data_IF_543789396167
#
_entry.id   IF_543789396167
#
_cell.length_a   1.000
_cell.length_b   1.000
_cell.length_c   1.000
_cell.angle_alpha   90.00
_cell.angle_beta   90.00
_cell.angle_gamma   90.00
#
_symmetry.space_group_name_H-M   'P 1'
#
loop_
_entity.id
_entity.type
_entity.pdbx_description
1 polymer ?
#
# COMPACT_ATOMS: atom_id res chain seq x y z
N UNK A 1 -41.62 12.24 63.54
CA UNK A 1 -40.84 13.63 64.36
C UNK A 1 -39.78 13.44 63.85
N UNK A 2 -39.15 14.33 63.19
CA UNK A 2 -37.33 15.00 63.21
C UNK A 2 -36.36 13.88 63.37
N UNK A 3 -35.81 14.25 62.37
CA UNK A 3 -34.49 15.54 61.70
C UNK A 3 -33.73 14.81 60.86
N UNK A 4 -33.51 15.81 59.72
CA UNK A 4 -32.26 15.49 58.97
C UNK A 4 -31.41 16.89 59.44
N UNK A 5 -30.12 16.34 58.92
CA UNK A 5 -28.63 17.47 58.80
C UNK A 5 -27.48 16.06 58.51
N UNK A 6 -26.69 16.85 57.24
CA UNK A 6 -26.75 17.26 56.57
C UNK A 6 -26.03 17.31 55.10
N UNK A 7 -25.83 17.79 54.27
CA UNK A 7 -24.63 18.21 53.26
C UNK A 7 -24.88 18.91 52.41
N UNK A 8 -24.02 19.95 51.89
CA UNK A 8 -24.72 21.15 50.88
C UNK A 8 -24.00 20.74 49.59
N UNK A 9 -24.64 21.52 48.26
CA UNK A 9 -24.22 21.92 47.09
C UNK A 9 -22.82 22.24 47.11
N UNK A 10 -22.04 21.38 46.12
CA UNK A 10 -21.29 21.89 45.30
C UNK A 10 -21.77 21.08 44.10
N UNK A 11 -21.94 22.11 42.98
CA UNK A 11 -22.61 21.31 41.73
C UNK A 11 -22.19 22.37 40.47
N UNK A 12 -22.21 23.84 40.93
CA UNK A 12 -22.42 25.25 40.12
C UNK A 12 -20.85 25.52 39.39
N UNK A 13 -19.87 24.70 40.15
CA UNK A 13 -18.57 25.53 39.33
C UNK A 13 -17.78 24.72 38.30
N UNK A 14 -18.12 23.79 38.15
CA UNK A 14 -17.39 22.87 36.99
C UNK A 14 -18.01 23.03 35.87
N UNK A 15 -19.74 23.52 35.40
CA UNK A 15 -20.02 23.69 34.20
C UNK A 15 -19.55 25.09 33.52
N UNK A 16 -19.28 26.23 34.62
CA UNK A 16 -18.81 27.24 34.04
C UNK A 16 -17.07 27.22 33.30
N UNK A 17 -16.60 26.97 34.13
CA UNK A 17 -14.75 26.15 33.64
C UNK A 17 -14.93 25.81 32.31
N UNK A 18 -15.80 24.79 32.05
CA UNK A 18 -15.31 23.74 30.87
C UNK A 18 -16.16 24.60 29.83
N UNK A 19 -17.23 25.36 29.80
CA UNK A 19 -17.55 26.06 28.87
C UNK A 19 -16.47 27.14 28.48
N UNK A 20 -15.95 27.91 29.47
CA UNK A 20 -15.36 29.13 29.28
C UNK A 20 -13.93 28.43 28.38
N UNK A 21 -13.19 27.60 29.22
CA UNK A 21 -12.16 26.89 28.08
C UNK A 21 -12.58 25.98 26.78
N UNK A 22 -13.68 25.36 26.86
CA UNK A 22 -14.23 25.26 25.34
C UNK A 22 -14.25 26.56 24.54
N UNK A 23 -14.92 27.45 24.91
CA UNK A 23 -15.06 29.30 23.82
C UNK A 23 -13.76 29.56 23.77
N UNK A 24 -12.66 29.47 24.47
CA UNK A 24 -11.35 29.78 24.47
C UNK A 24 -10.57 28.74 23.14
N UNK A 25 -11.02 27.52 23.24
CA UNK A 25 -10.33 26.90 22.40
C UNK A 25 -11.15 27.27 20.93
N UNK A 26 -11.88 27.31 20.45
CA UNK A 26 -12.71 27.89 19.31
C UNK A 26 -12.74 29.90 18.96
N UNK A 27 -11.89 30.32 18.24
CA UNK A 27 -11.33 31.55 18.35
C UNK A 27 -12.18 32.34 18.35
N UNK A 28 -12.51 34.20 19.22
CA UNK A 28 -13.04 35.07 19.91
C UNK A 28 -14.43 35.11 18.21
N UNK A 29 -15.94 35.55 19.33
CA UNK A 29 -17.06 35.77 18.65
C UNK A 29 -17.95 34.41 17.72
N UNK A 30 -17.80 33.71 17.79
CA UNK A 30 -18.96 32.39 17.12
C UNK A 30 -19.28 31.53 18.09
N UNK A 31 -20.66 31.83 18.59
CA UNK A 31 -21.16 30.84 19.92
C UNK A 31 -21.16 29.48 19.23
N UNK A 32 -20.85 29.15 17.59
CA UNK A 32 -21.22 28.30 17.05
C UNK A 32 -20.16 27.20 16.61
N UNK A 33 -19.98 25.98 17.50
CA UNK A 33 -18.60 24.98 17.61
C UNK A 33 -19.18 24.57 15.89
N UNK A 34 -19.84 23.60 15.00
CA UNK A 34 -20.18 23.70 14.09
C UNK A 34 -21.40 24.11 13.12
N UNK A 35 -21.25 23.98 12.15
CA UNK A 35 -22.60 23.99 11.08
C UNK A 35 -22.71 22.86 10.19
N UNK A 36 -23.87 22.25 10.13
CA UNK A 36 -24.77 21.06 9.38
C UNK A 36 -25.96 21.89 8.08
N UNK A 37 -25.59 22.26 6.86
CA UNK A 37 -26.66 22.97 6.16
C UNK A 37 -27.32 24.21 6.88
N UNK A 38 -27.99 24.18 7.38
CA UNK A 38 -28.83 25.12 8.18
C UNK A 38 -28.55 25.07 9.51
N UNK A 39 -28.28 23.95 10.06
CA UNK A 39 -28.21 23.66 11.43
C UNK A 39 -26.93 24.08 12.13
N UNK A 40 -27.06 24.56 13.40
CA UNK A 40 -25.83 25.34 14.34
C UNK A 40 -25.82 24.18 15.36
N UNK A 41 -24.40 23.51 15.35
CA UNK A 41 -24.44 23.35 16.91
C UNK A 41 -22.98 24.34 17.72
N UNK A 42 -24.22 24.73 18.71
CA UNK A 42 -23.56 25.80 19.47
C UNK A 42 -22.84 25.35 20.36
N UNK A 43 -21.42 25.78 20.78
CA UNK A 43 -20.51 25.75 21.84
C UNK A 43 -21.25 25.30 23.33
N UNK A 44 -22.52 25.89 23.69
CA UNK A 44 -23.13 25.46 24.74
C UNK A 44 -23.55 24.01 24.95
N UNK A 45 -24.13 23.89 23.32
CA UNK A 45 -24.63 22.69 22.74
C UNK A 45 -23.30 21.37 23.28
N UNK A 46 -22.47 22.19 22.65
CA UNK A 46 -21.16 20.65 22.49
C UNK A 46 -20.56 20.52 23.97
N UNK A 47 -20.36 21.41 24.52
CA UNK A 47 -20.30 21.54 26.36
C UNK A 47 -20.96 20.58 27.04
N UNK A 48 -22.60 20.53 26.77
CA UNK A 48 -23.55 19.78 27.22
C UNK A 48 -23.56 18.52 26.61
N UNK A 49 -23.15 18.03 25.62
CA UNK A 49 -23.05 16.86 25.20
C UNK A 49 -21.76 15.69 25.62
N UNK A 50 -20.50 16.81 25.84
CA UNK A 50 -19.58 16.23 26.40
C UNK A 50 -19.94 16.46 27.36
N UNK A 51 -20.68 17.14 28.72
CA UNK A 51 -20.97 16.89 29.90
C UNK A 51 -21.81 15.28 29.99
N UNK A 52 -22.53 15.20 29.16
CA UNK A 52 -23.55 14.26 29.43
C UNK A 52 -23.55 12.63 29.43
N UNK A 53 -22.04 12.39 27.87
CA UNK A 53 -22.09 11.17 27.84
C UNK A 53 -21.38 10.29 29.24
N UNK A 54 -21.61 8.92 28.92
CA UNK A 54 -20.96 8.10 30.03
C UNK A 54 -19.59 8.14 30.05
N UNK A 55 -19.10 8.21 28.94
CA UNK A 55 -17.71 8.27 28.63
C UNK A 55 -17.22 9.60 28.90
N UNK A 56 -16.34 9.37 30.15
CA UNK A 56 -15.74 10.43 30.52
C UNK A 56 -14.85 11.47 29.45
N UNK A 57 -15.09 11.70 28.61
CA UNK A 57 -14.28 12.07 27.57
C UNK A 57 -13.75 14.16 28.28
N UNK A 58 -12.94 14.01 27.88
CA UNK A 58 -11.84 15.21 28.05
C UNK A 58 -12.16 16.22 27.30
N UNK A 59 -12.35 17.71 28.28
CA UNK A 59 -12.97 18.54 27.31
C UNK A 59 -12.28 19.36 26.57
N UNK A 60 -11.40 18.70 26.00
CA UNK A 60 -9.76 19.15 25.13
C UNK A 60 -10.32 19.97 24.01
N UNK A 61 -9.64 20.76 23.20
CA UNK A 61 -9.90 21.38 21.49
C UNK A 61 -9.96 19.85 20.77
N UNK A 62 -9.07 19.31 20.82
CA UNK A 62 -9.07 18.02 19.92
C UNK A 62 -10.13 17.11 19.82
N UNK A 63 -10.53 16.76 21.26
CA UNK A 63 -11.81 16.16 21.05
C UNK A 63 -13.15 17.03 21.02
N UNK A 64 -13.07 18.04 21.32
CA UNK A 64 -14.09 18.83 20.76
C UNK A 64 -14.15 19.00 19.42
N UNK A 65 -13.41 19.29 18.42
CA UNK A 65 -13.29 19.17 17.24
C UNK A 65 -13.65 17.93 15.95
N UNK A 66 -13.31 16.63 17.32
CA UNK A 66 -13.94 15.58 16.69
C UNK A 66 -15.23 15.07 16.98
N UNK A 67 -15.85 15.67 17.94
CA UNK A 67 -17.38 15.24 18.38
C UNK A 67 -18.08 16.43 17.55
N UNK A 68 -17.77 17.98 17.19
CA UNK A 68 -18.55 18.56 16.17
C UNK A 68 -18.31 17.75 14.59
N UNK A 69 -17.06 17.81 14.48
CA UNK A 69 -17.06 16.78 13.46
C UNK A 69 -17.90 15.56 13.09
N UNK A 70 -18.15 14.82 14.11
CA UNK A 70 -18.96 13.43 14.03
C UNK A 70 -20.89 13.65 14.08
N UNK A 71 -20.76 15.42 14.97
CA UNK A 71 -22.29 15.99 14.63
C UNK A 71 -22.54 16.35 13.75
N UNK A 72 -21.45 17.02 12.60
CA UNK A 72 -21.60 17.75 11.21
C UNK A 72 -21.91 16.20 10.31
N UNK A 73 -21.17 15.33 10.48
CA UNK A 73 -21.57 13.94 9.74
C UNK A 73 -23.25 13.60 9.93
N UNK A 74 -23.43 13.43 11.02
CA UNK A 74 -24.52 12.71 11.28
C UNK A 74 -25.71 13.53 11.10
N UNK A 75 -25.84 15.11 11.17
CA UNK A 75 -26.99 16.10 11.03
C UNK A 75 -26.78 15.77 9.34
N UNK A 76 -25.80 15.60 8.45
CA UNK A 76 -25.91 15.69 7.19
C UNK A 76 -26.20 14.28 6.57
N UNK A 77 -26.14 12.94 7.61
CA UNK A 77 -26.62 12.09 7.38
C UNK A 77 -28.37 11.69 7.20
N UNK A 78 -28.52 12.40 8.72
CA UNK A 78 -30.14 12.48 8.85
C UNK A 78 -30.71 13.81 8.11
N UNK A 79 -30.25 14.73 7.68
CA UNK A 79 -30.84 15.76 6.43
C UNK A 79 -30.89 14.81 5.39
N UNK A 80 -30.01 14.35 5.07
CA UNK A 80 -29.98 13.62 4.06
C UNK A 80 -31.28 12.39 3.52
N UNK A 81 -31.43 11.37 4.77
CA UNK A 81 -32.44 10.76 4.61
C UNK A 81 -33.68 11.12 4.92
N UNK A 82 -34.04 12.20 5.40
CA UNK A 82 -35.15 13.07 5.80
C UNK A 82 -35.94 13.99 4.75
N UNK A 83 -34.58 14.11 3.73
CA UNK A 83 -35.03 14.27 2.38
C UNK A 83 -35.29 13.24 1.32
N UNK A 84 -35.30 11.84 2.36
CA UNK A 84 -35.26 10.62 1.06
C UNK A 84 -34.57 10.01 0.11
N UNK A 85 -32.96 11.12 0.45
CA UNK A 85 -32.20 10.90 -0.32
C UNK A 85 -31.41 9.94 0.15
N UNK A 86 -31.26 8.64 -0.69
CA UNK A 86 -30.78 7.34 -0.78
C UNK A 86 -29.80 7.16 -0.28
N UNK A 87 -28.69 8.29 -0.40
CA UNK A 87 -27.20 8.13 -0.67
C UNK A 87 -26.78 7.31 -1.73
N UNK A 88 -27.26 6.56 -2.33
CA UNK A 88 -27.23 5.76 -3.06
C UNK A 88 -27.02 6.22 -4.91
N UNK A 89 -27.27 7.35 -4.71
CA UNK A 89 -27.10 8.17 -6.49
C UNK A 89 -26.00 7.87 -7.10
N UNK A 90 -25.62 7.73 -8.35
CA UNK A 90 -24.40 7.24 -8.97
C UNK A 90 -23.54 8.18 -8.70
N UNK A 91 -23.03 9.56 -8.68
CA UNK A 91 -22.84 10.92 -8.41
C UNK A 91 -22.05 10.82 -7.14
N UNK A 92 -22.82 10.76 -5.86
CA UNK A 92 -21.87 10.56 -4.65
C UNK A 92 -21.08 9.06 -4.81
N UNK A 93 -21.88 7.95 -5.06
CA UNK A 93 -21.21 6.99 -4.84
C UNK A 93 -20.00 6.81 -5.82
N UNK A 94 -19.69 7.55 -6.67
CA UNK A 94 -18.36 7.64 -7.27
C UNK A 94 -17.72 8.89 -7.08
N UNK A 95 -18.01 9.92 -6.04
CA UNK A 95 -17.16 10.96 -5.39
C UNK A 95 -16.85 10.46 -4.00
N UNK A 96 -17.84 8.99 -3.52
CA UNK A 96 -17.32 8.45 -2.09
C UNK A 96 -16.30 7.31 -2.83
N UNK A 97 -16.03 6.94 -3.99
CA UNK A 97 -15.20 5.70 -4.01
C UNK A 97 -14.50 6.15 -5.23
N UNK A 98 -13.57 6.97 -4.95
CA UNK A 98 -12.65 7.92 -5.67
C UNK A 98 -11.38 7.11 -6.15
N UNK A 99 -11.26 6.84 -4.89
CA UNK A 99 -9.77 6.03 -4.54
C UNK A 99 -9.95 4.45 -5.01
N UNK A 100 -11.12 4.01 -5.05
CA UNK A 100 -11.35 2.77 -5.24
C UNK A 100 -11.35 2.25 -6.85
N UNK A 101 -11.93 3.32 -7.23
CA UNK A 101 -11.78 3.98 -9.09
C UNK A 101 -10.71 3.63 -9.29
N UNK A 102 -9.84 5.22 -8.79
CA UNK A 102 -8.28 5.01 -9.04
C UNK A 102 -7.77 3.83 -9.20
N UNK A 103 -7.71 2.83 -8.36
CA UNK A 103 -7.19 1.99 -8.10
C UNK A 103 -7.70 1.13 -9.22
N UNK A 104 -9.09 0.76 -9.64
CA UNK A 104 -9.42 -0.20 -10.31
C UNK A 104 -8.78 0.42 -12.11
N UNK A 105 -8.96 1.88 -12.34
CA UNK A 105 -8.57 2.53 -13.36
C UNK A 105 -6.70 1.83 -13.74
N UNK A 106 -5.65 1.91 -12.39
CA UNK A 106 -4.83 1.86 -12.46
C UNK A 106 -4.15 0.09 -13.28
N UNK A 107 -5.34 -0.73 -12.18
CA UNK A 107 -5.12 -1.88 -12.64
C UNK A 107 -5.77 -2.49 -14.24
N UNK A 108 -6.33 -1.61 -14.67
CA UNK A 108 -6.69 -1.97 -16.02
C UNK A 108 -5.51 -1.28 -17.36
N UNK A 109 -5.02 -0.28 -16.81
CA UNK A 109 -4.12 -0.14 -17.30
C UNK A 109 -2.62 -0.63 -17.23
N UNK A 110 -2.54 -1.28 -16.05
CA UNK A 110 -1.17 -2.19 -15.90
C UNK A 110 -1.52 -3.95 -17.10
N UNK A 111 -2.87 -4.50 -16.72
CA UNK A 111 -3.51 -5.13 -17.73
C UNK A 111 -3.17 -4.53 -18.88
N UNK A 112 -3.75 -3.47 -19.46
CA UNK A 112 -3.68 -3.27 -20.99
C UNK A 112 -2.28 -2.95 -21.42
N UNK A 113 -1.23 -2.09 -20.35
CA UNK A 113 0.25 -1.97 -20.98
C UNK A 113 0.93 -3.81 -20.51
N UNK A 114 0.64 -4.58 -20.06
CA UNK A 114 1.05 -6.25 -19.95
C UNK A 114 0.34 -6.92 -21.65
N UNK A 115 -0.70 -6.32 -21.82
CA UNK A 115 -1.58 -6.85 -23.12
C UNK A 115 -0.55 -6.14 -24.31
N UNK A 116 -0.36 -5.72 -24.55
CA UNK A 116 0.69 -4.56 -25.55
C UNK A 116 2.21 -5.05 -25.13
N UNK A 117 2.48 -5.08 -24.26
CA UNK A 117 4.00 -5.60 -23.97
C UNK A 117 4.20 -6.93 -23.73
N UNK A 118 4.07 -7.62 -25.66
CA UNK A 118 4.41 -8.63 -26.11
C UNK A 118 6.17 -8.89 -25.76
N UNK A 119 6.09 -9.36 -24.87
CA UNK A 119 7.57 -9.96 -24.29
C UNK A 119 7.50 -11.27 -25.24
N UNK A 120 9.08 -11.10 -26.10
CA UNK A 120 9.52 -12.58 -26.51
C UNK A 120 8.88 -14.08 -26.27
N UNK A 121 7.97 -14.92 -26.20
CA UNK A 121 7.99 -16.36 -25.82
C UNK A 121 9.30 -16.62 -25.61
N UNK A 122 8.72 -17.75 -24.79
CA UNK A 122 9.96 -18.59 -23.90
C UNK A 122 10.48 -19.35 -24.98
N UNK A 123 11.69 -19.41 -25.38
CA UNK A 123 12.43 -20.55 -26.18
C UNK A 123 13.74 -21.09 -25.96
N UNK A 124 14.12 -21.36 -26.85
CA UNK A 124 15.63 -22.22 -26.67
C UNK A 124 16.64 -21.23 -26.79
N UNK A 125 16.20 -20.27 -27.81
CA UNK A 125 17.46 -18.48 -27.85
C UNK A 125 17.35 -17.68 -27.03
N UNK A 126 15.94 -17.53 -26.25
CA UNK A 126 16.12 -16.78 -24.89
C UNK A 126 16.41 -17.50 -23.56
N UNK A 127 16.59 -18.65 -24.03
CA UNK A 127 16.98 -19.37 -22.55
C UNK A 127 18.59 -19.15 -22.33
N UNK A 128 19.02 -19.41 -23.90
CA UNK A 128 20.88 -19.81 -24.33
C UNK A 128 21.35 -17.89 -23.95
N UNK A 129 20.61 -17.38 -24.46
CA UNK A 129 20.99 -15.87 -24.28
C UNK A 129 20.71 -15.37 -22.72
N UNK A 130 20.39 -16.30 -22.03
CA UNK A 130 20.00 -15.40 -20.66
C UNK A 130 19.67 -14.44 -20.65
N UNK A 131 18.27 -14.22 -21.58
CA UNK A 131 17.39 -13.28 -21.49
C UNK A 131 16.36 -12.75 -20.32
N UNK A 132 16.75 -11.50 -19.92
CA UNK A 132 15.78 -10.60 -18.81
C UNK A 132 16.46 -11.31 -17.54
N UNK A 133 17.78 -11.70 -18.05
CA UNK A 133 18.50 -12.48 -16.43
C UNK A 133 18.05 -13.46 -15.91
N UNK A 134 17.17 -14.46 -16.49
CA UNK A 134 16.37 -15.32 -16.03
C UNK A 134 16.97 -16.68 -16.49
N UNK A 135 17.26 -17.50 -15.32
CA UNK A 135 18.05 -18.82 -15.49
C UNK A 135 17.48 -19.82 -14.55
N UNK A 136 17.68 -20.93 -15.30
CA UNK A 136 17.75 -22.42 -14.09
C UNK A 136 18.73 -23.29 -14.14
N UNK A 137 18.92 -23.39 -12.90
CA UNK A 137 19.76 -24.12 -12.05
C UNK A 137 19.97 -24.96 -10.68
N UNK A 138 21.15 -25.92 -11.03
CA UNK A 138 21.06 -27.12 -9.84
C UNK A 138 22.26 -26.20 -8.86
N UNK A 139 22.00 -26.87 -7.74
CA UNK A 139 23.43 -26.91 -6.77
C UNK A 139 24.22 -27.53 -5.68
N UNK A 140 25.35 -27.36 -5.66
CA UNK A 140 25.56 -28.66 -4.11
C UNK A 140 26.62 -27.56 -3.25
N UNK A 141 25.44 -27.26 -2.19
CA UNK A 141 26.43 -26.41 -0.80
C UNK A 141 27.20 -26.75 -0.11
N UNK A 142 28.49 -26.44 -0.29
CA UNK A 142 29.03 -27.33 1.42
C UNK A 142 29.07 -25.53 2.27
N UNK A 143 28.28 -25.83 3.62
CA UNK A 143 28.02 -24.85 3.91
C UNK A 143 29.91 -24.22 5.53
N UNK A 144 29.67 -23.05 5.32
CA UNK A 144 30.36 -22.26 6.95
C UNK A 144 29.56 -21.38 7.77
N UNK A 145 29.89 -21.33 8.41
CA UNK A 145 29.41 -20.12 9.26
C UNK A 145 29.31 -18.94 8.63
N UNK A 146 28.80 -18.05 8.75
CA UNK A 146 29.06 -16.74 8.46
C UNK A 146 29.75 -16.25 9.24
N UNK A 147 31.22 -15.65 8.64
CA UNK A 147 32.06 -15.19 9.12
C UNK A 147 33.21 -16.25 9.39
N UNK A 148 33.18 -17.43 9.34
CA UNK A 148 34.30 -18.39 9.04
C UNK A 148 35.42 -18.29 8.97
N UNK A 149 36.40 -18.74 10.01
CA UNK A 149 38.33 -18.56 9.83
C UNK A 149 38.10 -19.31 8.39
N UNK A 150 39.53 -18.09 7.93
CA UNK A 150 40.33 -19.27 6.85
C UNK A 150 40.41 -20.44 7.22
N UNK A 151 41.01 -21.05 7.98
CA UNK A 151 41.00 -22.42 8.49
C UNK A 151 39.87 -23.00 8.43
N UNK A 152 38.81 -22.77 8.94
CA UNK A 152 37.39 -23.02 8.70
C UNK A 152 37.09 -23.77 7.81
N UNK A 153 37.19 -22.18 6.27
CA UNK A 153 36.37 -22.29 4.63
C UNK A 153 37.66 -23.12 4.24
N UNK A 154 38.77 -23.58 4.65
CA UNK A 154 39.74 -24.23 3.79
C UNK A 154 39.24 -25.56 3.87
N UNK A 155 39.19 -26.25 5.00
CA UNK A 155 38.49 -27.59 5.49
C UNK A 155 37.53 -27.97 4.58
N UNK A 156 36.04 -27.02 3.93
CA UNK A 156 34.72 -26.85 3.23
C UNK A 156 35.38 -26.93 2.13
N UNK A 157 36.53 -26.19 1.95
CA UNK A 157 36.95 -26.25 0.36
C UNK A 157 37.71 -27.15 -0.04
N UNK A 158 38.24 -28.01 0.30
CA UNK A 158 38.70 -29.45 0.25
C UNK A 158 37.88 -30.59 0.26
N UNK A 159 37.26 -30.54 0.73
CA UNK A 159 35.69 -30.90 0.37
C UNK A 159 35.00 -30.90 -0.63
N UNK A 160 34.53 -29.70 -0.79
CA UNK A 160 34.06 -29.11 -2.36
C UNK A 160 34.36 -29.60 -3.55
N UNK A 161 35.77 -29.29 -3.46
CA UNK A 161 37.10 -29.74 -4.34
C UNK A 161 36.64 -31.24 -4.86
N UNK A 162 36.95 -32.08 -3.84
CA UNK A 162 36.99 -33.06 -4.15
C UNK A 162 35.61 -34.04 -4.68
N UNK A 163 34.73 -33.16 -4.29
CA UNK A 163 33.20 -33.50 -5.07
C UNK A 163 33.10 -33.03 -6.40
N UNK A 164 33.52 -31.32 -6.63
CA UNK A 164 33.28 -31.54 -7.63
C UNK A 164 34.38 -31.55 -8.74
N UNK A 165 35.41 -32.51 -8.10
CA UNK A 165 36.53 -33.74 -9.18
C UNK A 165 35.63 -34.81 -9.86
N UNK A 166 34.39 -35.03 -9.42
CA UNK A 166 33.84 -36.38 -9.41
C UNK A 166 32.60 -36.09 -9.78
N UNK A 167 32.06 -34.96 -10.46
CA UNK A 167 30.27 -34.17 -10.36
C UNK A 167 30.55 -33.84 -12.33
N UNK A 168 29.38 -34.36 -12.46
CA UNK A 168 29.25 -34.17 -14.11
C UNK A 168 27.34 -34.30 -13.99
N UNK A 169 26.97 -33.82 -15.06
CA UNK A 169 25.56 -34.06 -15.81
C UNK A 169 24.54 -35.52 -15.00
N UNK A 170 24.87 -36.36 -15.18
CA UNK A 170 24.70 -37.79 -14.88
C UNK A 170 24.24 -38.05 -13.42
N UNK A 171 25.46 -37.27 -12.63
CA UNK A 171 25.57 -37.77 -10.85
C UNK A 171 25.02 -36.54 -10.20
N UNK A 172 24.94 -35.13 -10.96
CA UNK A 172 25.12 -34.08 -9.97
C UNK A 172 23.79 -34.34 -8.90
N UNK A 173 22.80 -34.68 -9.20
CA UNK A 173 21.60 -34.54 -8.10
C UNK A 173 22.01 -35.73 -7.13
N UNK A 174 22.62 -37.00 -7.49
CA UNK A 174 22.53 -37.66 -6.30
C UNK A 174 23.76 -37.44 -5.54
N UNK A 175 24.99 -36.72 -5.99
CA UNK A 175 26.05 -35.58 -4.93
C UNK A 175 25.20 -34.56 -4.33
N UNK A 176 24.33 -34.25 -5.10
CA UNK A 176 23.31 -32.90 -4.33
C UNK A 176 23.09 -33.78 -2.89
N UNK A 177 22.06 -34.75 -3.29
CA UNK A 177 20.85 -35.28 -2.26
C UNK A 177 22.31 -35.49 -0.89
N UNK A 178 23.55 -36.28 -1.51
CA UNK A 178 24.38 -36.51 -0.31
C UNK A 178 25.42 -35.44 0.09
N UNK A 179 25.58 -34.50 -0.42
CA UNK A 179 26.88 -33.73 0.26
C UNK A 179 26.10 -32.31 0.42
N UNK A 180 24.84 -31.69 -0.53
CA UNK A 180 24.70 -30.57 -0.04
C UNK A 180 24.05 -30.24 1.16
N UNK A 181 24.56 -29.51 1.93
CA UNK A 181 24.09 -28.74 3.39
C UNK A 181 22.65 -28.12 3.26
N UNK A 182 22.28 -27.17 1.68
CA UNK A 182 20.97 -26.43 1.49
C UNK A 182 20.14 -27.66 1.64
N UNK A 183 19.12 -27.38 2.74
CA UNK A 183 17.72 -27.80 3.01
C UNK A 183 16.50 -27.86 2.01
N UNK A 184 16.69 -26.86 1.41
CA UNK A 184 15.64 -26.24 0.40
C UNK A 184 15.76 -27.29 -0.90
N UNK A 185 16.90 -27.13 -1.27
CA UNK A 185 17.24 -28.16 -2.59
C UNK A 185 17.62 -29.34 -2.50
N UNK A 186 18.60 -29.94 -1.50
CA UNK A 186 19.30 -31.12 -1.39
C UNK A 186 18.64 -32.30 -1.73
N UNK A 187 17.18 -32.48 -1.17
CA UNK A 187 16.37 -33.60 -1.34
C UNK A 187 15.72 -33.88 -2.91
N UNK A 188 16.01 -32.50 -3.50
CA UNK A 188 15.46 -32.81 -4.95
C UNK A 188 16.50 -32.63 -5.93
N UNK A 189 18.08 -32.90 -5.32
CA UNK A 189 19.11 -32.94 -6.14
C UNK A 189 19.34 -31.94 -6.88
N UNK A 190 19.55 -30.88 -5.56
CA UNK A 190 19.88 -29.26 -6.02
C UNK A 190 19.16 -28.49 -6.66
N UNK A 191 17.90 -29.05 -7.19
CA UNK A 191 17.09 -28.25 -8.08
C UNK A 191 17.17 -26.86 -7.47
N UNK A 192 16.67 -25.61 -7.98
CA UNK A 192 16.33 -24.31 -7.71
C UNK A 192 15.61 -23.57 -8.16
N UNK A 193 15.11 -24.05 -9.28
CA UNK A 193 13.85 -23.63 -11.07
C UNK A 193 14.90 -22.74 -11.14
N UNK A 194 13.44 -21.95 -12.01
CA UNK A 194 13.41 -20.68 -12.53
C UNK A 194 13.76 -19.84 -11.48
N UNK A 195 14.65 -18.57 -11.59
CA UNK A 195 14.79 -17.37 -11.26
C UNK A 195 15.93 -16.60 -11.89
N UNK A 196 15.34 -15.39 -11.28
CA UNK A 196 16.18 -13.67 -12.06
C UNK A 196 17.78 -13.48 -11.17
N UNK A 197 18.78 -13.34 -11.75
CA UNK A 197 19.89 -13.28 -11.12
C UNK A 197 19.87 -12.00 -10.03
N UNK A 198 18.97 -11.58 -9.68
CA UNK A 198 18.72 -10.54 -8.54
C UNK A 198 17.85 -11.36 -7.56
N UNK A 199 17.89 -12.72 -7.58
CA UNK A 199 16.91 -13.18 -6.30
C UNK A 199 17.94 -13.72 -5.84
N UNK A 200 19.51 -13.78 -6.25
CA UNK A 200 20.14 -14.90 -5.75
C UNK A 200 21.47 -13.84 -5.20
N UNK A 201 22.00 -14.21 -4.56
CA UNK A 201 23.42 -13.26 -3.69
C UNK A 201 24.55 -13.08 -5.27
N UNK A 202 24.75 -12.04 -5.44
CA UNK A 202 25.78 -11.50 -6.32
C UNK A 202 26.47 -12.57 -6.94
N UNK A 203 27.30 -13.24 -6.03
CA UNK A 203 28.41 -14.07 -6.61
C UNK A 203 27.67 -15.09 -6.98
N UNK A 204 26.71 -15.64 -6.70
CA UNK A 204 26.32 -16.87 -7.09
C UNK A 204 24.93 -16.33 -8.52
N UNK A 205 24.29 -15.68 -8.25
CA UNK A 205 23.47 -14.92 -9.77
C UNK A 205 24.98 -14.47 -10.73
N UNK A 206 25.66 -14.05 -10.35
CA UNK A 206 26.71 -13.51 -11.26
C UNK A 206 27.66 -15.09 -12.28
N UNK A 207 28.28 -16.13 -11.35
CA UNK A 207 28.59 -17.12 -11.90
C UNK A 207 27.06 -18.15 -12.68
N UNK A 208 26.08 -18.16 -12.36
CA UNK A 208 25.49 -18.92 -13.25
C UNK A 208 25.37 -17.61 -14.68
N UNK A 209 25.09 -16.84 -14.47
CA UNK A 209 24.93 -16.03 -15.88
C UNK A 209 26.40 -16.39 -16.61
N UNK A 210 27.19 -16.40 -16.26
CA UNK A 210 28.11 -16.90 -17.05
C UNK A 210 28.06 -18.58 -17.43
N UNK A 211 27.61 -18.76 -17.14
CA UNK A 211 27.72 -20.84 -17.66
C UNK A 211 26.70 -20.36 -18.92
N UNK A 212 27.08 -21.63 -19.38
CA UNK A 212 26.50 -21.69 -21.13
C UNK A 212 25.39 -23.02 -20.22
N UNK A 213 24.54 -22.87 -21.29
CA UNK A 213 23.26 -24.12 -20.64
C UNK A 213 24.00 -25.59 -20.63
N UNK A 214 23.97 -26.14 -19.98
CA UNK A 214 24.83 -27.79 -18.89
C UNK A 214 25.93 -27.12 -18.26
N UNK A 215 26.54 -26.27 -18.19
CA UNK A 215 27.84 -25.93 -17.99
C UNK A 215 27.83 -26.03 -16.58
N UNK A 216 29.12 -26.86 -15.85
CA UNK A 216 29.35 -27.09 -14.07
C UNK A 216 30.18 -25.70 -14.07
N UNK A 217 30.23 -24.91 -13.16
CA UNK A 217 30.71 -23.97 -12.70
C UNK A 217 32.02 -24.67 -11.66
N UNK A 218 33.23 -24.07 -11.89
CA UNK A 218 34.27 -23.97 -10.48
C UNK A 218 33.50 -23.87 -9.26
N UNK A 219 34.23 -23.63 -8.10
CA UNK A 219 34.08 -23.43 -6.73
C UNK A 219 33.59 -22.03 -6.88
N UNK A 220 32.23 -21.54 -6.89
CA UNK A 220 32.01 -20.49 -6.32
C UNK A 220 31.56 -20.36 -4.40
N UNK A 221 32.13 -19.10 -4.20
CA UNK A 221 32.22 -18.96 -3.11
C UNK A 221 31.22 -17.34 -2.99
N UNK A 222 29.90 -18.04 -1.26
CA UNK A 222 29.76 -16.83 -1.22
C UNK A 222 29.44 -16.93 0.42
N UNK A 223 28.73 -16.08 1.12
CA UNK A 223 28.79 -16.24 2.48
C UNK A 223 27.98 -16.96 3.28
N UNK A 224 27.31 -17.82 2.03
CA UNK A 224 27.08 -19.27 2.81
C UNK A 224 27.78 -20.48 2.39
N UNK A 225 28.81 -20.52 1.91
CA UNK A 225 29.68 -21.44 1.65
C UNK A 225 30.30 -21.63 0.62
N UNK A 226 30.52 -22.92 -0.03
CA UNK A 226 31.34 -23.08 -1.35
C UNK A 226 30.07 -23.77 -2.20
N UNK A 227 29.74 -23.02 -3.13
CA UNK A 227 28.73 -23.80 -4.10
C UNK A 227 29.56 -24.47 -5.72
N UNK A 228 28.91 -25.66 -5.95
CA UNK A 228 29.04 -26.47 -7.21
C UNK A 228 27.84 -25.87 -8.16
N UNK A 229 27.85 -25.09 -9.23
CA UNK A 229 26.71 -24.51 -9.56
C UNK A 229 26.31 -25.83 -10.87
N UNK A 230 25.02 -26.12 -11.92
CA UNK A 230 25.04 -26.34 -12.58
C UNK A 230 23.93 -25.20 -13.41
N UNK A 231 24.04 -24.83 -14.57
CA UNK A 231 23.04 -24.23 -15.20
C UNK A 231 22.06 -25.27 -16.10
N UNK A 232 21.14 -25.54 -15.97
CA UNK A 232 20.64 -26.52 -16.69
C UNK A 232 20.22 -26.25 -18.19
N UNK A 233 20.30 -27.32 -19.20
CA UNK A 233 20.13 -27.52 -20.14
C UNK A 233 18.92 -26.59 -20.47
N UNK A 234 18.29 -26.08 -21.76
CA UNK A 234 16.50 -25.91 -21.99
C UNK A 234 15.92 -27.11 -22.19
N UNK A 235 16.12 -27.66 -22.58
CA UNK A 235 15.93 -29.48 -22.75
C UNK A 235 15.17 -30.30 -21.19
N UNK A 236 15.64 -29.68 -20.54
CA UNK A 236 15.91 -29.74 -18.94
C UNK A 236 15.16 -28.99 -18.18
N UNK A 237 15.23 -27.65 -19.10
CA UNK A 237 14.39 -26.55 -17.85
C UNK A 237 13.13 -25.90 -18.89
N UNK A 238 13.12 -26.95 -19.50
CA UNK A 238 11.42 -26.07 -20.69
C UNK A 238 10.36 -26.25 -20.20
N UNK A 239 9.79 -26.77 -18.98
CA UNK A 239 8.71 -27.28 -18.12
C UNK A 239 8.41 -26.01 -17.37
N UNK A 240 9.81 -26.03 -16.67
CA UNK A 240 9.62 -24.55 -15.65
C UNK A 240 9.82 -23.40 -16.29
N UNK A 241 11.18 -23.14 -17.41
CA UNK A 241 11.54 -21.69 -17.79
C UNK A 241 10.46 -21.19 -18.88
N UNK A 242 9.38 -22.37 -19.67
CA UNK A 242 8.51 -21.58 -20.23
C UNK A 242 7.46 -21.23 -19.70
N UNK A 243 7.00 -21.91 -18.33
CA UNK A 243 6.11 -21.23 -17.46
C UNK A 243 6.42 -19.84 -16.92
N UNK A 244 7.50 -19.90 -16.70
CA UNK A 244 7.76 -18.60 -15.36
C UNK A 244 8.74 -17.70 -16.25
N UNK A 245 9.02 -17.52 -17.33
CA UNK A 245 10.04 -16.54 -18.04
C UNK A 245 9.08 -15.65 -18.44
N UNK A 246 7.89 -16.22 -19.27
CA UNK A 246 6.85 -14.65 -20.06
C UNK A 246 6.05 -13.71 -18.70
N UNK A 247 6.36 -14.72 -17.03
CA UNK A 247 5.64 -13.92 -16.30
C UNK A 247 6.87 -12.64 -15.96
N UNK A 248 7.84 -13.59 -15.57
CA UNK A 248 8.84 -12.01 -15.62
C UNK A 248 9.55 -11.51 -16.15
N UNK A 249 9.44 -11.84 -17.53
CA UNK A 249 9.88 -10.85 -18.90
C UNK A 249 8.81 -9.89 -18.69
N UNK A 250 7.34 -9.89 -18.58
CA UNK A 250 6.13 -8.72 -18.88
C UNK A 250 6.18 -8.01 -17.68
N UNK A 251 6.86 -8.38 -15.99
CA UNK A 251 6.61 -7.66 -15.16
C UNK A 251 8.16 -6.44 -15.33
N UNK A 252 9.38 -7.52 -15.83
CA UNK A 252 10.50 -6.23 -16.48
C UNK A 252 10.30 -5.37 -17.25
N UNK A 253 9.76 -6.04 -18.03
CA UNK A 253 9.13 -4.76 -19.40
C UNK A 253 8.12 -3.86 -18.98
N UNK A 254 6.90 -4.34 -18.07
CA UNK A 254 5.99 -3.30 -17.40
C UNK A 254 6.46 -2.49 -16.60
N UNK A 255 7.80 -2.83 -15.54
CA UNK A 255 8.51 -2.13 -14.81
C UNK A 255 9.55 -0.68 -15.36
N UNK A 256 9.82 -0.89 -16.49
CA UNK A 256 10.63 -0.25 -17.58
C UNK A 256 9.94 0.46 -18.42
N UNK A 257 8.38 0.14 -18.67
CA UNK A 257 7.84 0.86 -19.25
C UNK A 257 7.32 2.06 -18.51
N UNK A 258 7.12 1.65 -17.05
CA UNK A 258 6.70 2.63 -15.85
C UNK A 258 7.55 3.73 -15.73
N UNK A 259 8.50 2.89 -15.50
CA UNK A 259 10.02 4.58 -15.53
C UNK A 259 10.08 5.02 -16.91
N UNK A 260 10.19 5.30 -18.10
CA UNK A 260 10.00 5.55 -18.73
C UNK A 260 8.89 6.13 -19.10
N UNK A 261 8.01 6.28 -18.51
CA UNK A 261 6.29 7.24 -18.35
C UNK A 261 7.01 8.33 -17.12
N UNK A 262 7.39 8.01 -16.05
CA UNK A 262 7.74 8.51 -14.96
C UNK A 262 8.81 9.83 -15.28
N UNK A 263 10.06 9.07 -16.08
CA UNK A 263 11.23 9.73 -16.61
C UNK A 263 10.96 10.73 -17.69
N UNK A 264 9.58 10.69 -18.87
CA UNK A 264 9.23 11.72 -19.52
C UNK A 264 8.41 12.59 -19.00
N UNK A 265 7.76 11.95 -18.15
CA UNK A 265 6.52 12.89 -17.51
C UNK A 265 7.15 14.75 -16.17
N UNK A 266 8.44 14.14 -16.32
CA UNK A 266 9.36 15.39 -15.63
C UNK A 266 8.66 15.87 -14.56
N UNK A 267 8.40 14.76 -13.47
CA UNK A 267 7.51 14.86 -12.14
C UNK A 267 8.73 15.43 -11.66
N UNK A 268 8.22 16.49 -10.64
CA UNK A 268 8.93 17.50 -9.82
C UNK A 268 8.05 18.04 -8.30
N UNK A 269 8.33 17.31 -7.18
CA UNK A 269 7.84 17.50 -6.29
C UNK A 269 8.22 18.91 -5.34
N UNK A 270 7.34 19.70 -4.58
CA UNK A 270 7.33 21.07 -4.47
C UNK A 270 8.49 21.67 -3.50
N UNK A 271 9.20 22.66 -3.34
CA UNK A 271 10.40 22.72 -2.23
C UNK A 271 8.78 23.03 -1.09
N UNK A 272 9.11 22.12 0.00
CA UNK A 272 8.03 22.68 1.51
C UNK A 272 7.03 21.18 1.21
N UNK A 273 6.66 20.76 -0.38
CA UNK A 273 5.36 20.15 0.00
C UNK A 273 5.13 18.63 1.21
N UNK A 274 6.18 18.06 1.26
CA UNK A 274 6.38 17.32 2.87
C UNK A 274 5.65 17.79 4.01
N UNK A 275 6.10 19.02 4.20
CA UNK A 275 5.17 19.42 5.27
C UNK A 275 4.09 20.09 5.36
N UNK A 276 3.59 20.35 4.43
CA UNK A 276 2.15 19.99 3.66
C UNK A 276 1.33 19.56 3.97
N UNK A 277 1.93 17.88 3.29
CA UNK A 277 1.30 16.50 3.20
C UNK A 277 1.34 16.10 4.43
N UNK A 278 2.41 16.96 5.34
CA UNK A 278 2.38 15.90 7.02
C UNK A 278 1.22 16.68 7.50
N UNK A 279 0.63 17.93 7.67
CA UNK A 279 -0.22 18.52 7.91
C UNK A 279 -1.66 17.69 7.53
N UNK A 280 -2.00 18.15 6.00
CA UNK A 280 -3.17 17.27 5.56
C UNK A 280 -3.36 16.03 5.93
N UNK A 281 -2.35 14.66 5.89
CA UNK A 281 -2.36 13.65 6.24
C UNK A 281 -3.40 13.67 8.44
N UNK A 282 -2.86 14.57 8.81
CA UNK A 282 -3.90 14.16 10.09
C UNK A 282 -5.16 15.44 10.31
N UNK A 283 -5.42 15.88 8.99
CA UNK A 283 -6.51 16.34 9.35
C UNK A 283 -7.43 15.98 7.30
N UNK A 284 -7.46 14.59 7.40
CA UNK A 284 -7.68 14.55 5.84
C UNK A 284 -8.93 15.13 5.41
N UNK A 285 -10.03 15.13 6.14
CA UNK A 285 -11.32 15.69 6.28
C UNK A 285 -11.34 17.14 5.40
N UNK A 286 -10.46 17.86 6.44
CA UNK A 286 -10.01 18.88 6.18
C UNK A 286 -9.71 19.63 4.68
N UNK A 287 -9.01 18.81 4.26
CA UNK A 287 -7.86 19.03 3.16
C UNK A 287 -8.65 17.90 1.93
N UNK A 288 -9.78 17.73 1.67
CA UNK A 288 -10.65 16.95 0.78
C UNK A 288 -10.60 17.64 -0.17
N UNK A 289 -10.61 18.84 -0.43
CA UNK A 289 -11.43 19.90 -1.82
C UNK A 289 -9.70 20.93 -1.85
N UNK A 290 -8.71 20.77 -0.93
CA UNK A 290 -7.58 21.52 -1.39
C UNK A 290 -6.74 21.11 -2.54
N UNK A 291 -6.61 22.38 -3.11
CA UNK A 291 -6.25 22.74 -4.64
C UNK A 291 -4.85 22.71 -4.47
N UNK A 292 -3.98 23.02 -3.40
CA UNK A 292 -2.99 23.48 -2.88
C UNK A 292 -1.83 22.19 -4.13
N UNK A 293 -1.11 22.72 -4.29
CA UNK A 293 -0.01 21.79 -5.39
C UNK A 293 1.42 21.16 -4.28
N UNK A 294 1.13 19.60 -4.51
CA UNK A 294 2.61 18.94 -3.69
C UNK A 294 4.07 18.87 -5.22
N UNK A 295 2.91 18.40 -6.41
CA UNK A 295 4.14 18.01 -7.51
C UNK A 295 3.06 18.56 -8.42
N UNK A 296 4.16 18.43 -9.21
CA UNK A 296 3.92 19.23 -10.75
C UNK A 296 4.31 18.17 -11.64
N UNK A 297 3.60 17.74 -12.65
CA UNK A 297 4.16 17.00 -13.74
C UNK A 297 3.90 17.24 -15.33
N UNK A 298 3.73 16.57 -16.35
CA UNK A 298 3.71 17.26 -17.51
C UNK A 298 2.31 16.74 -17.98
N UNK A 299 1.18 17.88 -18.24
CA UNK A 299 -0.05 17.54 -18.15
C UNK A 299 -1.08 17.45 -16.93
N UNK A 300 -0.54 17.78 -15.79
CA UNK A 300 -0.93 17.90 -14.54
C UNK A 300 -0.31 18.38 -13.24
N UNK A 301 -0.71 17.56 -11.97
CA UNK A 301 -0.79 18.20 -10.65
C UNK A 301 -0.71 17.15 -9.89
N UNK A 302 -0.11 17.10 -8.97
CA UNK A 302 -0.76 15.89 -7.38
C UNK A 302 -1.24 17.43 -6.68
N UNK A 303 -2.76 16.90 -5.87
CA UNK A 303 -3.10 18.42 -5.35
C UNK A 303 -2.72 17.63 -3.56
N UNK A 304 -3.33 18.96 -2.73
CA UNK A 304 -3.18 18.43 -1.63
C UNK A 304 -4.83 17.20 -1.40
N UNK A 305 -5.91 17.23 -1.98
CA UNK A 305 -6.74 16.62 -2.02
C UNK A 305 -6.77 15.02 -2.75
N UNK A 306 -5.52 15.36 -4.04
CA UNK A 306 -5.55 13.64 -4.49
C UNK A 306 -4.88 13.16 -3.46
N UNK A 307 -3.82 14.13 -2.88
CA UNK A 307 -3.06 13.22 -1.59
C UNK A 307 -3.82 12.68 -0.85
N UNK A 308 -4.60 13.16 -0.42
CA UNK A 308 -5.37 12.53 0.86
C UNK A 308 -6.63 11.75 0.53
N UNK A 309 -7.17 11.76 -1.20
CA UNK A 309 -7.80 10.87 -1.72
C UNK A 309 -7.35 9.67 -1.37
N UNK A 310 -5.41 9.44 -2.17
CA UNK A 310 -5.14 8.30 -2.15
C UNK A 310 -4.76 7.83 -0.51
N UNK A 311 -4.42 8.55 0.32
CA UNK A 311 -3.86 8.44 1.90
C UNK A 311 -5.48 7.33 2.37
N UNK A 312 -6.77 7.92 1.72
CA UNK A 312 -7.87 6.99 3.09
C UNK A 312 -8.24 5.41 2.05
N UNK A 313 -7.37 5.35 0.59
CA UNK A 313 -7.75 4.55 0.09
C UNK A 313 -6.61 3.41 0.53
N UNK A 314 -5.34 4.00 1.35
CA UNK A 314 -4.23 2.89 1.64
C UNK A 314 -5.29 2.07 3.38
N UNK A 315 -4.69 1.17 3.14
CA UNK A 315 -4.82 0.50 4.57
C UNK A 315 -4.59 1.32 6.14
N UNK A 316 -5.45 0.85 6.83
CA UNK A 316 -5.68 1.74 8.24
C UNK A 316 -4.36 1.01 9.32
N UNK A 317 -4.14 -0.25 8.92
CA UNK A 317 -3.55 -0.54 9.91
C UNK A 317 -1.70 -0.76 9.49
N UNK A 318 -1.64 0.22 8.61
CA UNK A 318 0.09 0.60 8.19
C UNK A 318 0.05 2.18 9.13
N UNK A 319 -1.01 2.73 9.94
CA UNK A 319 -0.75 3.90 10.43
C UNK A 319 -0.24 5.14 9.80
N UNK A 320 -0.09 5.18 8.41
CA UNK A 320 0.62 6.29 7.44
C UNK A 320 0.57 7.49 8.21
N UNK A 321 -0.21 8.24 8.19
CA UNK A 321 -0.53 9.37 8.67
C UNK A 321 0.55 9.82 9.78
N UNK A 322 0.66 8.95 10.67
CA UNK A 322 1.24 9.03 11.71
C UNK A 322 2.79 8.83 11.80
N UNK A 323 3.00 7.56 10.94
CA UNK A 323 4.28 7.84 10.41
C UNK A 323 5.03 8.69 9.80
N UNK A 324 4.30 9.17 9.12
CA UNK A 324 5.02 10.69 8.11
C UNK A 324 5.19 11.44 9.11
N UNK A 325 4.86 11.56 10.22
CA UNK A 325 5.29 12.83 11.49
C UNK A 325 6.87 12.36 11.68
N UNK A 326 7.14 11.55 11.58
CA UNK A 326 8.23 10.68 12.24
C UNK A 326 9.85 10.58 11.21
N UNK A 327 9.42 10.83 9.70
CA UNK A 327 10.18 9.97 8.94
C UNK A 327 10.69 11.12 8.29
N UNK A 328 11.88 11.70 7.85
CA UNK A 328 12.72 12.30 6.99
C UNK A 328 11.60 13.15 6.19
N UNK A 329 11.68 14.61 5.75
CA UNK A 329 10.92 14.95 4.81
C UNK A 329 11.05 14.27 3.01
N UNK A 330 12.72 14.01 2.92
CA UNK A 330 12.77 13.36 1.70
C UNK A 330 12.07 11.91 1.32
N UNK A 331 11.77 10.99 2.45
CA UNK A 331 10.86 10.21 2.38
C UNK A 331 9.57 10.64 1.99
N UNK A 332 9.48 11.46 1.99
CA UNK A 332 8.01 11.59 2.07
C UNK A 332 7.82 12.59 0.84
N UNK A 333 8.47 13.34 0.02
CA UNK A 333 8.90 13.81 -1.20
C UNK A 333 8.99 13.03 -2.12
N UNK A 334 9.79 11.14 -1.55
CA UNK A 334 9.57 10.43 -2.60
C UNK A 334 8.46 9.59 -2.72
N UNK A 335 7.62 9.83 -1.52
CA UNK A 335 6.36 9.31 -1.80
C UNK A 335 5.61 10.22 -2.57
N UNK A 336 5.59 11.32 -2.79
CA UNK A 336 4.63 12.18 -3.42
C UNK A 336 4.98 12.16 -4.68
N UNK A 337 6.29 11.67 -5.04
CA UNK A 337 6.91 11.48 -6.59
C UNK A 337 6.12 10.16 -7.03
N UNK A 338 5.97 9.45 -5.81
CA UNK A 338 5.30 8.10 -6.69
C UNK A 338 3.84 8.00 -6.92
N UNK A 339 3.75 8.82 -6.17
CA UNK A 339 1.77 9.67 -6.04
C UNK A 339 1.58 10.17 -7.33
N UNK A 340 2.15 11.32 -7.97
CA UNK A 340 1.85 12.11 -9.06
C UNK A 340 2.52 10.95 -10.13
N UNK A 341 3.58 9.88 -9.82
CA UNK A 341 3.78 8.57 -10.67
C UNK A 341 2.49 8.19 -11.27
N UNK A 342 1.45 7.81 -10.07
CA UNK A 342 0.36 7.29 -10.19
C UNK A 342 -1.05 8.85 -10.83
N UNK A 343 -0.64 9.37 -10.33
CA UNK A 343 -1.47 10.52 -11.22
C UNK A 343 -1.70 10.58 -12.86
N UNK A 344 -0.42 10.63 -12.93
CA UNK A 344 0.26 10.01 -14.70
C UNK A 344 -0.15 9.19 -15.34
N UNK A 345 -0.09 7.72 -14.46
CA UNK A 345 -0.73 6.79 -15.01
C UNK A 345 -3.09 6.54 -15.39
N UNK A 346 -2.91 7.20 -14.31
CA UNK A 346 -4.70 7.54 -14.55
C UNK A 346 -4.74 7.86 -15.70
N UNK A 347 -4.05 9.67 -15.96
CA UNK A 347 -4.25 10.44 -16.99
C UNK A 347 -4.13 9.54 -18.24
N UNK A 348 -3.11 8.74 -18.42
CA UNK A 348 -2.90 7.77 -19.47
C UNK A 348 -4.22 6.48 -19.56
N UNK A 349 -4.37 6.56 -18.38
CA UNK A 349 -5.32 4.85 -18.51
C UNK A 349 -6.59 6.03 -19.26
N UNK A 350 -7.19 6.91 -18.23
CA UNK A 350 -8.38 8.04 -19.15
C UNK A 350 -8.33 8.27 -20.34
N UNK A 351 -7.29 8.86 -20.89
CA UNK A 351 -6.63 8.91 -22.59
C UNK A 351 -7.03 7.97 -23.51
N UNK A 352 -6.64 6.17 -23.12
CA UNK A 352 -7.13 5.12 -23.52
C UNK A 352 -8.74 4.65 -22.91
N UNK A 353 -9.22 4.85 -22.17
CA UNK A 353 -10.71 5.20 -22.38
C UNK A 353 -11.22 3.97 -20.91
N UNK A 354 -9.68 3.54 -20.56
CA UNK A 354 -9.81 2.28 -19.07
C UNK A 354 -10.65 2.62 -18.17
N UNK A 355 -11.65 3.24 -17.78
CA UNK A 355 -12.32 3.34 -17.11
C UNK A 355 -12.98 2.10 -16.28
N UNK A 356 -13.99 1.96 -15.23
CA UNK A 356 -14.63 1.25 -14.83
C UNK A 356 -15.68 0.49 -16.23
N UNK A 357 -15.27 -0.76 -16.30
CA UNK A 357 -16.58 -1.14 -16.97
C UNK A 357 -17.83 -1.32 -16.43
N UNK A 358 -19.41 -1.52 -17.22
CA UNK A 358 -20.39 -1.68 -17.10
C UNK A 358 -20.86 -2.47 -15.85
N UNK A 359 -20.26 -3.85 -16.07
CA UNK A 359 -20.73 -4.94 -14.88
C UNK A 359 -19.58 -4.22 -13.31
N UNK A 360 -18.77 -3.85 -13.61
CA UNK A 360 -18.24 -2.82 -12.36
C UNK A 360 -18.49 -1.96 -11.80
N UNK A 361 -19.08 -1.01 -12.40
CA UNK A 361 -19.93 0.09 -12.12
C UNK A 361 -21.27 -0.76 -11.40
N UNK A 362 -21.72 -1.47 -12.24
CA UNK A 362 -23.01 -2.28 -11.35
C UNK A 362 -22.73 -2.90 -10.09
N UNK A 363 -21.62 -3.57 -9.87
CA UNK A 363 -21.53 -3.98 -8.79
C UNK A 363 -20.53 -2.88 -7.66
N UNK A 364 -20.13 -2.17 -7.79
CA UNK A 364 -19.96 -0.77 -6.94
C UNK A 364 -20.84 0.16 -6.66
N UNK A 365 -22.55 -0.16 -7.48
CA UNK A 365 -23.30 0.59 -7.03
C UNK A 365 -24.42 -0.12 -5.98
N UNK A 366 -24.33 -1.51 -6.64
CA UNK A 366 -25.25 -2.48 -5.73
C UNK A 366 -24.37 -2.98 -3.95
N UNK A 367 -23.03 -2.48 -4.17
CA UNK A 367 -22.60 -2.48 -3.16
C UNK A 367 -22.31 -2.07 -2.32
N UNK A 368 -22.12 -0.65 -2.45
CA UNK A 368 -22.29 0.63 -1.97
C UNK A 368 -24.08 0.90 -1.40
N UNK A 369 -24.83 0.43 -2.00
CA UNK A 369 -26.64 0.74 -1.04
C UNK A 369 -26.17 -0.63 -0.06
N UNK A 370 -26.02 -1.97 -0.70
CA UNK A 370 -25.65 -3.15 0.55
C UNK A 370 -25.38 -2.51 1.90
N UNK A 371 -24.05 -1.75 1.93
CA UNK A 371 -23.05 -1.39 2.58
C UNK A 371 -23.79 -0.07 3.50
N UNK A 372 -24.61 0.89 2.76
CA UNK A 372 -25.60 2.05 3.29
C UNK A 372 -26.93 1.04 4.03
N UNK A 373 -27.22 0.51 3.46
CA UNK A 373 -28.44 -0.56 4.43
C UNK A 373 -27.77 -1.23 5.11
N UNK A 374 -26.77 -1.83 5.44
CA UNK A 374 -26.18 -2.86 6.74
C UNK A 374 -26.09 -1.88 7.57
N UNK A 375 -25.57 -0.78 7.49
CA UNK A 375 -25.05 0.13 7.92
C UNK A 375 -26.29 1.01 9.22
N UNK A 376 -27.24 1.27 8.61
CA UNK A 376 -28.67 1.61 9.09
C UNK A 376 -28.83 0.14 10.11
N UNK A 377 -29.49 -0.99 9.61
CA UNK A 377 -29.60 -1.78 9.66
C UNK A 377 -28.73 -2.15 11.18
N UNK A 378 -27.28 -1.87 10.79
CA UNK A 378 -26.63 -2.04 12.31
C UNK A 378 -26.77 -1.25 13.56
N UNK A 379 -27.26 0.47 13.01
CA UNK A 379 -27.20 1.24 14.13
C UNK A 379 -28.96 1.10 14.54
N UNK A 380 -29.59 0.33 13.87
CA UNK A 380 -31.25 0.09 14.34
C UNK A 380 -31.63 1.37 14.00
N UNK A 381 -31.58 2.47 13.32
CA UNK A 381 -31.82 3.33 12.66
C UNK A 381 -32.56 3.48 11.38
N UNK A 382 -34.35 3.08 10.83
CA UNK A 382 -35.20 3.80 9.95
C UNK A 382 -34.66 4.92 9.10
N UNK A 383 -34.27 5.31 8.31
CA UNK A 383 -33.84 6.91 7.73
C UNK A 383 -35.19 7.55 7.58
N UNK A 384 -36.34 6.88 8.24
CA UNK A 384 -37.74 7.68 7.60
C UNK A 384 -37.85 8.33 9.21
N UNK A 385 -37.27 7.48 9.99
CA UNK A 385 -37.54 8.49 11.73
C UNK A 385 -37.03 9.23 11.62
N UNK A 386 -35.67 9.69 10.65
CA UNK A 386 -34.81 10.85 11.02
C UNK A 386 -35.49 12.16 10.17
N UNK A 387 -36.68 11.78 9.75
CA UNK A 387 -37.79 13.13 8.81
C UNK A 387 -37.58 14.31 9.81
N UNK A 388 -37.47 14.41 11.21
CA UNK A 388 -37.94 15.51 12.20
C UNK A 388 -36.46 15.99 12.39
N UNK A 389 -35.21 15.20 11.94
CA UNK A 389 -33.70 16.08 11.86
C UNK A 389 -33.90 17.57 10.72
N UNK A 390 -34.79 17.37 9.92
CA UNK A 390 -35.10 18.85 9.05
C UNK A 390 -35.26 19.63 9.80
N UNK A 391 -36.16 19.56 11.02
CA UNK A 391 -37.00 20.90 11.87
C UNK A 391 -35.73 21.58 12.88
#
# INVERSE_FOLDING_TARGET
>A
MKTRSLLAFAAAGVTLAACQGLKDAFSAHTDVAARAGSQELTVTRLADLLGKTPLQIQPTKENANAIAALWVDYQLLGLAAAKGDSLTSPKEIEAAAQGYIADRMLQHFSAHVDSTLMTSPASEASYDAGASNVFDARHILFQFPIGATPQQKDSVKKKAEAVLAQVNDRNFADLARKYSGDPGSAKQGGDLGVFQRTEMVPEFGNAVAGLKPGEISKLVQTQYGYHIIQRLTYAQAKTQYDSTYPRIANQGAERAYIAKLDSGSNIQVKPGAANTAKVAALDMAGHRDDNGVLATFNGGKLTVGRFVMWLQGMPPSQNIPQRMQTVPDSLIDNFLHGLAGQEVMLQRADSMKLGLTADEKDQLYKGFAGWIAQGWATLGVDPSMLADSVK
#
